data_IF_723044652566
#
_entry.id   IF_723044652566
#
_cell.length_a   1.000
_cell.length_b   1.000
_cell.length_c   1.000
_cell.angle_alpha   90.00
_cell.angle_beta   90.00
_cell.angle_gamma   90.00
#
_symmetry.space_group_name_H-M   'P 1'
#
loop_
_entity.id
_entity.type
_entity.pdbx_description
1 polymer ?
#
# COMPACT_ATOMS: atom_id res chain seq x y z
N UNK A 1 -7.80 9.93 -34.22
CA UNK A 1 -9.05 9.88 -33.62
C UNK A 1 -8.89 8.61 -32.70
N UNK A 2 -9.16 7.79 -33.06
CA UNK A 2 -9.09 6.03 -32.27
C UNK A 2 -8.34 6.44 -31.81
N UNK A 3 -6.26 6.79 -32.14
CA UNK A 3 -4.82 6.33 -31.04
C UNK A 3 -5.42 6.84 -30.11
N UNK A 4 -5.91 8.26 -30.19
CA UNK A 4 -5.68 9.31 -28.96
C UNK A 4 -6.90 8.78 -27.86
N UNK A 5 -7.68 8.03 -28.14
CA UNK A 5 -8.95 7.77 -27.42
C UNK A 5 -8.32 6.34 -26.53
N UNK A 6 -7.80 5.47 -27.26
CA UNK A 6 -7.36 4.55 -26.48
C UNK A 6 -6.33 5.36 -25.22
N UNK A 7 -5.40 5.78 -25.23
CA UNK A 7 -4.82 6.79 -24.53
C UNK A 7 -5.41 7.10 -23.33
N UNK A 8 -6.14 8.24 -23.76
CA UNK A 8 -7.56 8.48 -22.84
C UNK A 8 -7.65 7.58 -22.16
N UNK A 9 -8.42 6.85 -22.41
CA UNK A 9 -8.86 5.27 -22.10
C UNK A 9 -8.08 4.09 -21.19
N UNK A 10 -6.90 4.07 -21.20
CA UNK A 10 -5.37 3.70 -20.89
C UNK A 10 -5.52 4.62 -19.22
N UNK A 11 -5.51 5.73 -19.86
CA UNK A 11 -4.71 6.59 -18.77
C UNK A 11 -5.80 6.50 -17.41
N UNK A 12 -7.77 6.72 -17.78
CA UNK A 12 -8.88 6.61 -16.62
C UNK A 12 -8.42 5.13 -16.05
N UNK A 13 -8.01 4.33 -16.73
CA UNK A 13 -8.24 2.75 -16.32
C UNK A 13 -6.76 2.82 -15.43
N UNK A 14 -5.86 3.02 -15.96
CA UNK A 14 -4.74 3.36 -14.81
C UNK A 14 -5.09 3.92 -13.22
N UNK A 15 -5.70 5.01 -13.82
CA UNK A 15 -6.28 5.83 -12.45
C UNK A 15 -7.06 5.49 -11.92
N UNK A 16 -7.99 4.44 -11.77
CA UNK A 16 -8.83 3.62 -11.64
C UNK A 16 -8.35 2.91 -10.49
N UNK A 17 -6.96 2.05 -11.15
CA UNK A 17 -6.59 0.93 -10.27
C UNK A 17 -6.01 1.83 -9.25
N UNK A 18 -5.08 3.19 -9.81
CA UNK A 18 -4.20 3.34 -8.68
C UNK A 18 -4.59 3.93 -7.66
N UNK A 19 -6.58 4.83 -7.91
CA UNK A 19 -7.48 4.93 -6.86
C UNK A 19 -7.69 3.81 -6.22
N UNK A 20 -8.66 2.93 -6.35
CA UNK A 20 -8.61 1.68 -5.93
C UNK A 20 -7.45 0.86 -5.07
N UNK A 21 -6.18 1.00 -5.14
CA UNK A 21 -5.47 0.42 -4.50
C UNK A 21 -4.59 1.49 -2.99
N UNK A 22 -5.21 2.32 -3.55
CA UNK A 22 -4.66 3.21 -2.46
C UNK A 22 -5.84 3.39 -1.25
N UNK A 23 -7.23 3.14 -1.81
CA UNK A 23 -8.25 3.53 -0.95
C UNK A 23 -8.44 2.09 0.04
N UNK A 24 -7.69 0.82 -1.20
CA UNK A 24 -7.86 -0.93 -0.32
C UNK A 24 -7.09 -0.30 0.44
N UNK A 25 -6.17 -0.38 0.25
CA UNK A 25 -4.54 -0.92 1.41
C UNK A 25 -4.72 -0.60 3.03
N UNK A 26 -3.79 -1.46 3.08
CA UNK A 26 -3.73 -1.54 4.69
C UNK A 26 -3.10 -0.43 5.82
N UNK A 27 -2.26 0.59 4.76
CA UNK A 27 -2.14 1.49 5.19
C UNK A 27 -3.42 3.02 4.71
N UNK A 28 -4.42 3.20 3.97
CA UNK A 28 -5.12 3.71 4.19
C UNK A 28 -5.46 4.16 6.26
N UNK A 29 -5.76 5.34 5.89
CA UNK A 29 -6.32 5.99 7.37
C UNK A 29 -7.50 5.51 7.72
N UNK A 30 -7.86 4.82 9.01
CA UNK A 30 -9.30 4.46 9.25
C UNK A 30 -10.05 6.12 9.23
N UNK A 31 -10.85 6.37 8.55
CA UNK A 31 -11.84 7.29 8.87
C UNK A 31 -13.05 7.58 9.65
N UNK A 32 -13.65 8.46 10.46
CA UNK A 32 -15.01 7.81 11.30
C UNK A 32 -15.35 9.25 11.35
N UNK A 33 -16.49 8.95 12.11
CA UNK A 33 -17.22 9.79 13.12
C UNK A 33 -17.52 9.73 14.29
N UNK A 34 -17.72 10.87 15.06
CA UNK A 34 -18.04 10.28 16.85
C UNK A 34 -18.68 11.49 16.79
N UNK A 35 -19.34 11.96 17.94
CA UNK A 35 -20.08 12.74 18.59
C UNK A 35 -19.67 12.68 20.17
N UNK A 36 -19.06 14.05 20.07
CA UNK A 36 -18.45 14.60 21.63
C UNK A 36 -19.44 15.35 22.49
N UNK A 37 -20.38 15.30 23.25
CA UNK A 37 -21.25 16.41 23.71
C UNK A 37 -21.77 16.80 22.97
N UNK A 38 -22.43 16.12 21.69
CA UNK A 38 -23.35 16.99 21.01
C UNK A 38 -23.00 17.77 19.41
N UNK A 39 -21.38 17.75 19.84
CA UNK A 39 -20.33 17.81 18.74
C UNK A 39 -20.18 16.67 18.01
N UNK A 40 -20.24 16.72 16.36
CA UNK A 40 -19.85 15.61 15.57
C UNK A 40 -18.55 16.05 15.09
N UNK A 41 -17.38 14.99 15.45
CA UNK A 41 -16.04 15.25 15.12
C UNK A 41 -15.89 14.01 13.73
N UNK A 42 -14.90 14.55 12.66
CA UNK A 42 -14.30 13.87 11.53
C UNK A 42 -12.68 13.23 11.74
N UNK A 43 -12.95 11.87 12.35
CA UNK A 43 -11.23 12.13 12.43
C UNK A 43 -10.62 10.78 11.55
N UNK A 44 -9.14 11.06 11.71
CA UNK A 44 -8.19 9.54 10.91
C UNK A 44 -7.28 9.09 12.01
N UNK A 45 -7.34 7.80 12.10
CA UNK A 45 -6.17 6.94 12.82
C UNK A 45 -5.52 6.71 11.71
N UNK A 46 -4.17 6.93 11.61
CA UNK A 46 -3.33 6.40 10.89
C UNK A 46 -2.76 4.93 10.89
N UNK A 47 -2.48 4.44 9.84
CA UNK A 47 -2.50 2.91 9.76
C UNK A 47 -0.70 3.06 9.39
N UNK A 48 -0.18 3.62 8.92
CA UNK A 48 1.22 3.55 8.43
C UNK A 48 2.22 4.57 9.40
N UNK A 49 3.72 4.42 9.33
CA UNK A 49 4.25 5.64 10.20
C UNK A 49 5.64 5.32 9.84
N UNK A 50 6.82 6.66 10.22
CA UNK A 50 7.74 6.36 9.60
C UNK A 50 8.89 6.03 10.94
N UNK A 51 9.48 5.27 10.77
CA UNK A 51 10.36 4.82 11.86
C UNK A 51 11.54 6.37 12.50
N UNK A 52 11.99 6.70 13.64
CA UNK A 52 12.96 7.42 14.16
C UNK A 52 12.11 8.48 15.26
N UNK A 53 10.43 9.27 14.65
CA UNK A 53 10.10 9.82 15.45
C UNK A 53 8.57 8.80 16.14
N UNK A 54 8.30 9.94 17.22
CA UNK A 54 6.94 9.47 17.57
C UNK A 54 5.79 9.56 16.57
N UNK A 55 5.10 8.41 16.60
CA UNK A 55 4.01 8.43 15.79
C UNK A 55 2.56 9.12 15.26
N UNK A 56 2.25 9.96 14.64
CA UNK A 56 1.22 10.83 15.33
C UNK A 56 -0.44 10.17 14.54
N UNK A 57 -0.74 9.18 15.71
CA UNK A 57 -1.53 8.45 15.00
C UNK A 57 -3.30 8.85 15.30
N UNK A 58 -3.31 10.29 15.19
CA UNK A 58 -4.47 10.76 15.51
C UNK A 58 -4.63 12.00 14.30
N UNK A 59 -5.40 11.76 13.31
CA UNK A 59 -5.86 13.31 12.76
C UNK A 59 -7.41 13.79 12.94
N UNK A 60 -7.34 15.22 13.26
CA UNK A 60 -9.23 15.17 12.52
C UNK A 60 -9.06 16.76 12.49
N UNK A 61 -10.80 17.33 11.80
CA UNK A 61 -10.66 18.52 12.25
C UNK A 61 -12.09 19.00 12.78
N UNK A 62 -11.77 20.08 13.29
CA UNK A 62 -12.49 20.31 14.84
C UNK A 62 -12.65 19.59 16.21
N UNK A 63 -11.27 19.45 16.54
CA UNK A 63 -11.08 18.53 17.63
C UNK A 63 -10.39 19.68 19.09
N UNK A 64 -10.00 21.12 18.66
CA UNK A 64 -9.81 22.26 19.22
C UNK A 64 -10.21 22.11 20.79
N UNK A 65 -9.35 22.15 21.86
CA UNK A 65 -10.05 21.90 23.15
C UNK A 65 -10.33 20.53 23.43
N UNK A 66 -10.66 19.53 23.03
CA UNK A 66 -10.70 18.03 23.64
C UNK A 66 -9.34 17.40 24.38
N UNK A 67 -9.24 16.90 24.89
CA UNK A 67 -8.37 15.75 25.63
C UNK A 67 -8.95 14.58 25.41
N UNK A 68 -8.04 13.49 25.53
CA UNK A 68 -8.27 12.07 25.50
C UNK A 68 -6.64 10.97 26.07
N UNK A 69 -7.32 9.96 25.95
CA UNK A 69 -5.94 9.08 26.12
C UNK A 69 -5.79 8.36 24.74
N UNK A 70 -4.76 7.96 23.75
CA UNK A 70 -4.22 6.76 23.30
C UNK A 70 -3.49 5.79 23.86
N UNK A 71 -4.02 4.22 23.95
CA UNK A 71 -3.45 3.27 24.25
C UNK A 71 -2.86 2.24 23.64
N UNK A 72 -1.81 1.67 23.68
CA UNK A 72 -1.13 0.69 22.60
C UNK A 72 -0.37 -0.15 22.98
N UNK A 73 0.08 -1.12 22.53
CA UNK A 73 0.68 -2.61 22.66
C UNK A 73 1.27 -2.99 21.66
N UNK A 74 2.37 -3.29 21.75
CA UNK A 74 2.89 -4.13 20.72
C UNK A 74 1.59 -5.02 19.77
N UNK A 75 1.65 -5.30 18.75
CA UNK A 75 0.99 -6.21 17.80
C UNK A 75 1.23 -7.65 18.16
N UNK A 76 0.20 -8.69 18.09
CA UNK A 76 0.29 -10.22 18.71
C UNK A 76 1.88 -10.15 19.94
N UNK A 77 1.70 -9.52 21.24
CA UNK A 77 2.50 -9.89 22.11
C UNK A 77 1.41 -9.63 23.14
N UNK A 78 1.87 -10.44 24.12
CA UNK A 78 1.37 -10.41 25.50
C UNK A 78 1.38 -9.10 26.49
N UNK A 79 1.76 -8.09 26.35
CA UNK A 79 1.87 -6.94 26.68
C UNK A 79 0.70 -6.35 27.55
N UNK A 80 1.19 -5.89 28.74
CA UNK A 80 -0.04 -4.63 29.07
C UNK A 80 0.13 -3.33 27.77
N UNK A 81 -1.40 -3.01 27.97
CA UNK A 81 -1.47 -1.77 27.20
C UNK A 81 -0.89 -0.50 28.08
N UNK A 82 -0.17 0.22 27.46
CA UNK A 82 0.26 1.44 27.62
C UNK A 82 -0.68 2.74 27.80
N UNK A 83 -0.68 3.13 28.41
CA UNK A 83 -1.27 4.30 28.10
C UNK A 83 -1.39 5.89 27.76
N UNK A 84 -1.22 6.97 27.27
CA UNK A 84 -0.51 8.48 27.35
C UNK A 84 -1.83 9.39 27.54
N UNK A 85 -1.94 10.43 27.94
CA UNK A 85 -2.75 11.70 27.87
C UNK A 85 -2.55 12.47 26.46
N UNK A 86 -3.42 12.84 26.20
CA UNK A 86 -2.73 14.23 25.17
C UNK A 86 -4.02 14.66 25.06
N UNK A 87 -3.69 16.01 24.71
CA UNK A 87 -4.63 17.30 24.19
C UNK A 87 -4.82 17.47 22.89
N UNK A 88 -5.81 18.13 22.20
CA UNK A 88 -6.09 19.09 20.47
C UNK A 88 -6.09 20.05 20.74
N UNK A 89 -4.81 20.73 20.15
CA UNK A 89 -4.74 22.35 19.44
C UNK A 89 -4.60 22.91 18.64
N UNK A 90 -5.07 24.01 17.73
CA UNK A 90 -4.83 24.17 16.59
C UNK A 90 -4.74 23.44 15.47
N UNK A 91 -5.78 22.27 15.58
CA UNK A 91 -6.34 21.64 14.65
C UNK A 91 -5.16 19.97 14.24
N UNK A 92 -4.45 20.13 15.61
CA UNK A 92 -3.34 18.99 15.87
C UNK A 92 -3.15 18.40 17.15
N UNK A 93 -4.02 17.10 17.23
CA UNK A 93 -3.82 16.12 18.47
C UNK A 93 -2.72 15.79 18.58
N UNK A 94 -2.07 15.82 20.21
CA UNK A 94 -1.14 15.29 20.62
C UNK A 94 -1.11 13.50 20.58
N UNK A 95 -1.70 12.69 20.43
CA UNK A 95 -1.87 11.56 20.25
C UNK A 95 -1.02 10.97 19.36
N UNK A 96 0.61 10.16 20.28
CA UNK A 96 1.69 9.50 19.53
C UNK A 96 1.89 8.36 20.29
N UNK A 97 2.54 7.35 19.29
CA UNK A 97 3.00 6.26 19.83
C UNK A 97 4.55 6.70 19.45
N UNK A 98 5.04 5.49 20.51
CA UNK A 98 6.64 5.66 20.59
C UNK A 98 6.94 5.05 18.93
N UNK A 99 8.32 5.66 18.50
CA UNK A 99 8.56 5.13 17.26
C UNK A 99 8.52 3.24 17.64
N UNK A 100 8.78 2.46 16.59
CA UNK A 100 8.93 1.14 16.67
C UNK A 100 9.97 0.50 15.28
N UNK A 101 10.57 -0.12 15.50
CA UNK A 101 11.81 -0.54 14.40
C UNK A 101 11.08 -1.14 13.41
N UNK A 102 11.58 -1.15 11.56
CA UNK A 102 11.00 -1.62 10.53
C UNK A 102 10.49 -2.66 10.81
N UNK A 103 9.32 -2.32 10.29
CA UNK A 103 8.42 -3.81 9.84
C UNK A 103 7.55 -4.21 11.52
N UNK A 104 8.21 -3.10 12.47
CA UNK A 104 7.06 -2.94 13.59
C UNK A 104 5.61 -2.81 13.48
N UNK A 105 4.71 -3.74 14.29
CA UNK A 105 3.37 -3.45 13.97
C UNK A 105 2.87 -3.15 15.75
N UNK A 106 1.99 -2.00 15.69
CA UNK A 106 1.68 -1.67 17.07
C UNK A 106 -0.25 -1.54 17.02
N UNK A 107 -0.57 -2.16 17.85
CA UNK A 107 -2.32 -1.88 18.25
C UNK A 107 -2.33 -0.84 19.33
N UNK A 108 -3.48 0.33 18.48
CA UNK A 108 -4.03 1.03 19.41
C UNK A 108 -5.23 1.27 19.45
N UNK A 109 -5.99 1.80 20.03
CA UNK A 109 -7.20 2.66 20.41
C UNK A 109 -7.22 4.05 21.10
N UNK A 110 -8.15 5.26 20.63
CA UNK A 110 -8.15 6.13 21.27
C UNK A 110 -9.41 6.37 22.12
N UNK A 111 -9.24 7.08 23.08
CA UNK A 111 -10.76 7.62 23.53
C UNK A 111 -10.45 8.81 24.03
N UNK A 112 -11.76 10.24 23.65
CA UNK A 112 -11.78 11.48 24.05
C UNK A 112 -12.45 11.04 25.51
N UNK A 113 -12.15 12.34 26.38
CA UNK A 113 -12.34 12.60 27.48
C UNK A 113 -13.52 13.15 27.49
N UNK A 114 -14.79 12.87 28.24
CA UNK A 114 -16.39 13.46 28.10
C UNK A 114 -17.16 13.75 29.15
N UNK A 115 -17.42 14.60 30.03
CA UNK A 115 -18.13 14.44 30.83
C UNK A 115 -19.28 13.48 31.11
N UNK A 116 -19.91 12.91 30.23
CA UNK A 116 -20.66 11.90 30.40
C UNK A 116 -20.05 10.25 30.76
N UNK A 117 -19.34 10.26 29.41
CA UNK A 117 -18.09 9.05 29.22
C UNK A 117 -17.61 8.94 28.11
N UNK A 118 -16.07 8.55 28.71
CA UNK A 118 -15.20 8.72 27.71
C UNK A 118 -15.58 7.71 26.13
N UNK A 119 -15.22 8.26 25.03
CA UNK A 119 -16.21 8.33 23.83
C UNK A 119 -14.52 7.41 22.92
N UNK A 120 -15.22 6.38 22.71
CA UNK A 120 -13.82 5.86 22.13
C UNK A 120 -13.88 5.82 20.06
N UNK A 121 -12.80 6.40 19.31
CA UNK A 121 -12.91 6.41 18.28
C UNK A 121 -12.55 4.70 17.52
N UNK A 122 -13.64 4.39 17.00
CA UNK A 122 -13.47 3.44 15.81
C UNK A 122 -13.86 2.36 17.03
N UNK A 123 -14.45 0.80 16.49
CA UNK A 123 -15.26 -0.24 17.12
C UNK A 123 -14.07 -1.02 17.71
N UNK A 124 -13.04 -1.23 16.55
CA UNK A 124 -12.11 -2.27 16.93
C UNK A 124 -10.51 -1.17 17.49
N UNK A 125 -9.46 -1.90 17.93
CA UNK A 125 -8.10 -1.06 17.71
C UNK A 125 -7.35 -1.25 16.18
N UNK A 126 -6.77 -0.37 16.05
CA UNK A 126 -6.09 -0.22 14.90
C UNK A 126 -4.49 -0.66 14.91
N UNK A 127 -4.21 -1.06 13.72
CA UNK A 127 -2.80 -1.72 13.73
C UNK A 127 -2.01 -0.78 13.00
N UNK A 128 -1.10 0.23 13.38
CA UNK A 128 -0.31 0.76 12.78
C UNK A 128 0.97 -0.10 12.11
N UNK A 129 1.71 0.30 11.13
CA UNK A 129 2.86 -0.51 11.16
C UNK A 129 3.36 0.51 10.76
N UNK A 130 5.06 0.61 10.91
CA UNK A 130 6.20 1.78 10.94
C UNK A 130 7.00 0.67 9.77
N UNK A 131 7.49 1.68 9.29
CA UNK A 131 8.51 1.56 8.09
C UNK A 131 9.69 2.34 7.99
N UNK A 132 10.69 2.44 7.77
CA UNK A 132 11.89 2.89 7.18
C UNK A 132 11.77 4.05 6.35
N UNK A 133 12.68 4.93 6.19
CA UNK A 133 12.43 6.24 5.09
C UNK A 133 13.12 5.52 4.06
N UNK A 134 12.06 5.45 3.00
CA UNK A 134 13.00 4.94 1.77
C UNK A 134 13.66 6.33 0.58
N UNK A 135 14.75 6.37 0.05
CA UNK A 135 15.03 7.73 -0.32
C UNK A 135 14.54 7.57 -1.32
N UNK A 136 14.44 9.67 -1.78
CA UNK A 136 12.93 9.88 -2.78
C UNK A 136 13.86 9.64 -4.18
N UNK A 137 15.22 9.49 -4.11
CA UNK A 137 15.77 8.68 -5.65
C UNK A 137 15.14 7.36 -5.65
N UNK A 138 14.79 6.28 -4.73
CA UNK A 138 14.38 5.30 -5.15
C UNK A 138 13.24 5.01 -5.43
N UNK A 139 12.34 5.67 -4.36
CA UNK A 139 11.10 5.48 -4.21
C UNK A 139 10.50 6.27 -5.65
N UNK A 140 10.90 7.29 -5.84
CA UNK A 140 9.86 8.49 -7.46
C UNK A 140 10.39 7.27 -8.23
N UNK A 141 11.26 6.97 -8.83
CA UNK A 141 11.90 5.88 -9.53
C UNK A 141 10.71 4.41 -9.73
N UNK A 142 10.64 3.82 -9.08
CA UNK A 142 9.77 2.73 -8.56
C UNK A 142 8.34 2.87 -9.36
N UNK A 143 7.59 4.35 -8.31
CA UNK A 143 6.27 4.78 -8.89
C UNK A 143 6.25 5.20 -9.99
N UNK A 144 7.42 5.32 -10.47
CA UNK A 144 7.11 6.00 -12.19
C UNK A 144 7.05 4.88 -12.64
N UNK A 145 8.02 4.33 -12.58
CA UNK A 145 8.44 2.76 -13.39
C UNK A 145 6.78 1.71 -13.32
N UNK A 146 6.53 1.53 -12.26
CA UNK A 146 5.05 1.19 -11.86
C UNK A 146 3.93 1.22 -12.59
N UNK A 147 4.02 2.76 -12.35
CA UNK A 147 2.95 3.79 -13.58
C UNK A 147 2.33 3.31 -14.86
N UNK A 148 3.90 3.18 -15.30
CA UNK A 148 4.24 3.17 -16.71
C UNK A 148 3.90 1.94 -17.13
N UNK A 149 4.71 1.43 -16.66
CA UNK A 149 3.68 -0.62 -16.60
C UNK A 149 2.20 -0.55 -16.75
N UNK A 150 1.59 0.13 -15.84
CA UNK A 150 0.43 -0.40 -15.87
C UNK A 150 -0.55 0.33 -17.05
N UNK A 151 -0.18 1.32 -17.14
CA UNK A 151 -0.59 2.28 -18.55
C UNK A 151 -0.13 1.59 -19.67
N UNK A 152 1.23 1.38 -19.44
CA UNK A 152 1.19 0.67 -21.07
C UNK A 152 0.41 -0.89 -21.22
N UNK A 153 0.63 -1.67 -19.82
CA UNK A 153 0.06 -2.86 -20.26
C UNK A 153 -1.63 -2.47 -20.61
N UNK A 154 -2.26 -2.31 -19.87
CA UNK A 154 -3.96 -0.99 -20.36
C UNK A 154 -3.93 -1.20 -21.71
N UNK A 155 -2.77 -0.33 -22.52
CA UNK A 155 -2.71 0.25 -23.28
C UNK A 155 -2.27 -1.02 -24.83
N UNK A 156 -1.39 -1.65 -24.70
CA UNK A 156 -1.58 -2.97 -25.59
C UNK A 156 -2.62 -4.13 -24.99
N UNK A 157 -3.32 -4.56 -23.91
CA UNK A 157 -4.26 -5.35 -23.49
C UNK A 157 -5.59 -4.65 -24.61
N UNK A 158 -5.96 -3.32 -24.65
CA UNK A 158 -6.92 -2.90 -25.61
C UNK A 158 -6.48 -2.87 -26.96
N UNK A 159 -5.32 -2.79 -27.28
CA UNK A 159 -4.81 -2.82 -28.65
C UNK A 159 -5.46 -4.84 -29.00
N UNK A 160 -4.54 -5.28 -28.18
CA UNK A 160 -4.93 -6.60 -28.78
C UNK A 160 -6.45 -6.82 -28.77
N UNK A 161 -6.91 -6.47 -27.78
CA UNK A 161 -8.87 -6.62 -27.55
C UNK A 161 -9.56 -6.47 -29.44
N UNK A 162 -9.24 -5.10 -29.41
CA UNK A 162 -9.63 -3.97 -30.89
C UNK A 162 -8.97 -4.79 -32.20
N UNK A 163 -8.23 -5.67 -31.44
CA UNK A 163 -7.74 -6.27 -32.82
C UNK A 163 -6.49 -5.32 -34.14
N UNK A 164 -6.18 -4.19 -32.90
CA UNK A 164 -5.34 -3.32 -33.59
C UNK A 164 -3.92 -3.74 -33.58
N UNK A 165 -3.13 -3.25 -34.65
CA UNK A 165 -1.93 -3.10 -34.90
C UNK A 165 -1.31 -2.86 -33.73
N UNK A 166 -0.46 -3.98 -32.91
CA UNK A 166 0.76 -4.00 -31.97
C UNK A 166 1.18 -2.54 -31.94
N UNK A 167 1.71 -2.04 -31.16
CA UNK A 167 3.36 -1.00 -31.51
C UNK A 167 4.18 -2.13 -31.36
N UNK A 168 5.21 -2.58 -32.30
CA UNK A 168 6.47 -3.31 -31.82
C UNK A 168 6.85 -3.34 -30.88
N UNK A 169 7.06 -2.24 -30.37
CA UNK A 169 7.89 -1.71 -28.86
C UNK A 169 7.52 -2.02 -28.30
N UNK A 170 5.83 -1.88 -27.57
CA UNK A 170 5.23 -1.38 -26.26
C UNK A 170 5.41 -2.77 -25.62
N UNK A 171 5.44 -4.41 -25.67
CA UNK A 171 5.85 -5.22 -25.17
C UNK A 171 6.71 -5.81 -24.50
N UNK A 172 8.14 -5.50 -25.35
CA UNK A 172 8.98 -4.99 -24.42
C UNK A 172 9.25 -3.93 -23.34
N UNK A 173 8.54 -2.92 -24.15
CA UNK A 173 9.14 -1.57 -22.98
C UNK A 173 7.98 -1.72 -21.55
N UNK A 174 6.73 -2.61 -21.71
CA UNK A 174 6.10 -3.07 -20.36
C UNK A 174 6.69 -3.75 -19.67
N UNK A 175 7.19 -5.08 -20.17
CA UNK A 175 8.47 -5.93 -19.49
C UNK A 175 9.35 -5.43 -19.04
N UNK A 176 10.15 -4.25 -19.48
CA UNK A 176 11.31 -3.52 -18.74
C UNK A 176 10.64 -2.62 -17.88
N UNK A 177 9.50 -1.95 -17.82
CA UNK A 177 8.64 -1.82 -16.79
C UNK A 177 8.38 -2.32 -15.36
N UNK A 178 8.10 -3.40 -15.84
CA UNK A 178 7.72 -4.17 -14.77
C UNK A 178 8.75 -4.96 -14.15
N UNK A 179 10.31 -4.94 -14.79
CA UNK A 179 11.33 -5.92 -14.35
C UNK A 179 12.16 -4.48 -12.98
N UNK A 180 12.20 -3.42 -14.08
CA UNK A 180 13.04 -2.43 -13.04
C UNK A 180 12.15 -1.59 -12.09
N UNK A 181 10.89 -1.83 -12.64
CA UNK A 181 10.21 -1.15 -11.42
C UNK A 181 9.77 -2.20 -9.84
N UNK A 182 9.27 -3.35 -10.42
CA UNK A 182 9.03 -4.28 -9.55
C UNK A 182 9.96 -5.21 -9.07
N UNK A 183 11.18 -5.65 -9.43
CA UNK A 183 12.28 -6.65 -9.37
C UNK A 183 13.47 -5.70 -9.14
N UNK A 184 13.53 -4.68 -9.73
CA UNK A 184 14.73 -4.01 -9.32
C UNK A 184 14.42 -2.79 -8.08
N UNK A 185 14.17 -1.41 -8.56
CA UNK A 185 13.35 -0.92 -7.26
C UNK A 185 12.73 -1.15 -6.62
N UNK A 186 11.30 -2.06 -6.78
CA UNK A 186 10.77 -2.67 -5.47
C UNK A 186 11.18 -3.31 -4.46
N UNK A 187 12.57 -4.18 -4.67
CA UNK A 187 12.91 -4.73 -3.39
C UNK A 187 13.98 -4.01 -2.86
N UNK A 188 14.39 -2.94 -3.52
CA UNK A 188 15.42 -1.73 -2.88
C UNK A 188 14.28 -0.52 -1.95
N UNK A 189 12.75 -0.35 -2.49
CA UNK A 189 12.24 0.15 -1.74
C UNK A 189 11.73 -1.11 0.01
N UNK A 190 11.67 -1.64 -0.74
CA UNK A 190 11.21 -2.80 0.42
C UNK A 190 12.62 -3.33 1.59
N UNK A 191 13.97 -3.44 1.18
CA UNK A 191 14.84 -3.09 1.75
C UNK A 191 15.12 -1.99 2.23
N UNK A 192 14.35 -0.70 2.08
CA UNK A 192 14.73 0.35 2.93
C UNK A 192 13.43 0.79 3.92
N UNK A 193 12.22 -0.12 3.55
CA UNK A 193 11.66 0.04 4.01
C UNK A 193 11.07 -1.04 5.38
N UNK A 194 11.70 -1.81 5.27
CA UNK A 194 11.42 -3.58 6.08
C UNK A 194 12.47 -3.92 5.90
N UNK A 195 13.78 -3.71 5.63
CA UNK A 195 15.22 -4.17 5.86
C UNK A 195 15.23 -5.85 5.18
N UNK A 196 14.17 -5.99 4.42
CA UNK A 196 14.22 -7.35 3.48
C UNK A 196 13.90 -7.07 2.58
N UNK A 197 15.02 -7.34 1.52
CA UNK A 197 14.34 -6.68 -0.49
C UNK A 197 13.42 -7.72 -1.05
N UNK A 198 13.68 -9.40 -0.75
CA UNK A 198 12.85 -9.86 -0.58
C UNK A 198 12.11 -11.02 -0.05
N UNK A 199 10.76 -11.14 -0.27
CA UNK A 199 10.30 -12.26 0.75
C UNK A 199 9.32 -13.29 0.21
N UNK A 200 9.31 -13.07 -0.99
CA UNK A 200 8.81 -14.23 -1.90
C UNK A 200 9.13 -14.85 -2.57
N UNK A 201 8.31 -15.88 -3.02
CA UNK A 201 9.10 -17.48 -3.46
C UNK A 201 10.58 -17.33 -4.44
N UNK A 202 11.20 -18.12 -4.74
CA UNK A 202 11.72 -18.98 -3.32
C UNK A 202 11.86 -18.91 -2.29
N UNK A 203 11.93 -17.67 -1.63
CA UNK A 203 12.64 -17.64 -0.09
C UNK A 203 11.62 -17.38 0.57
N UNK A 204 10.31 -17.14 0.58
CA UNK A 204 9.43 -16.58 1.46
C UNK A 204 7.93 -16.91 0.57
N UNK A 205 7.26 -16.68 1.39
CA UNK A 205 5.55 -16.70 0.73
C UNK A 205 4.45 -15.09 0.86
N UNK A 206 5.76 -14.03 0.78
CA UNK A 206 4.84 -12.60 0.63
C UNK A 206 4.28 -12.17 -0.22
N UNK A 207 2.92 -12.21 -0.17
CA UNK A 207 1.94 -11.98 -1.14
C UNK A 207 1.97 -10.67 -1.97
N UNK A 208 2.82 -9.70 -2.02
CA UNK A 208 3.07 -8.44 -2.54
C UNK A 208 4.24 -9.11 -3.21
N UNK A 209 5.62 -9.30 -3.05
CA UNK A 209 6.81 -10.23 -4.43
C UNK A 209 6.09 -11.18 -4.75
N UNK A 210 5.26 -12.16 -4.36
CA UNK A 210 4.54 -13.41 -5.48
C UNK A 210 3.79 -12.86 -6.47
N UNK A 211 2.50 -11.84 -6.25
CA UNK A 211 1.88 -11.10 -7.21
C UNK A 211 2.72 -10.41 -8.20
N UNK A 212 4.23 -9.76 -8.16
CA UNK A 212 5.31 -9.58 -9.11
C UNK A 212 5.48 -10.05 -9.89
N UNK A 213 5.91 -11.93 -8.93
CA UNK A 213 6.81 -12.45 -9.74
C UNK A 213 5.34 -13.29 -11.35
N UNK A 214 4.16 -13.11 -10.42
CA UNK A 214 2.99 -13.85 -11.16
C UNK A 214 2.82 -13.10 -12.39
N UNK A 215 3.05 -11.82 -12.35
CA UNK A 215 2.88 -10.60 -13.57
C UNK A 215 4.00 -11.06 -14.35
N UNK A 216 5.41 -11.33 -13.62
CA UNK A 216 6.50 -11.24 -14.80
C UNK A 216 6.34 -12.89 -15.31
N UNK A 217 5.81 -13.46 -15.59
CA UNK A 217 5.46 -15.00 -15.45
C UNK A 217 4.75 -15.01 -16.61
N UNK A 218 3.79 -14.50 -16.75
CA UNK A 218 2.82 -13.81 -17.83
C UNK A 218 3.03 -12.84 -18.86
N UNK A 219 3.96 -12.02 -18.48
CA UNK A 219 4.08 -10.98 -19.28
C UNK A 219 5.54 -11.36 -20.29
N UNK A 220 6.25 -12.27 -19.54
CA UNK A 220 7.42 -13.21 -20.37
C UNK A 220 6.81 -14.27 -21.25
N UNK A 221 5.49 -14.87 -21.24
CA UNK A 221 5.29 -15.68 -22.31
C UNK A 221 4.47 -14.62 -23.28
N UNK A 222 4.02 -13.59 -23.21
CA UNK A 222 3.34 -12.42 -23.96
C UNK A 222 4.53 -11.65 -24.40
N UNK A 223 5.42 -11.64 -23.97
CA UNK A 223 6.85 -10.73 -24.92
C UNK A 223 7.35 -12.35 -25.45
N UNK A 224 7.41 -12.97 -25.28
CA UNK A 224 8.10 -14.38 -25.96
C UNK A 224 7.05 -14.83 -27.31
N UNK A 225 5.57 -14.48 -27.20
CA UNK A 225 4.97 -15.10 -27.83
C UNK A 225 4.79 -13.64 -29.07
N UNK A 226 4.81 -12.78 -28.27
CA UNK A 226 5.06 -11.02 -29.47
C UNK A 226 6.43 -11.25 -30.59
N UNK A 227 7.57 -11.63 -29.70
CA UNK A 227 8.95 -11.80 -30.65
C UNK A 227 8.65 -13.31 -31.74
N UNK A 228 7.78 -14.33 -31.29
CA UNK A 228 8.20 -15.45 -32.31
C UNK A 228 7.01 -14.95 -33.27
N UNK A 229 5.94 -13.85 -33.25
CA UNK A 229 4.71 -13.53 -34.36
C UNK A 229 3.92 -14.90 -34.05
N UNK A 230 3.85 -15.57 -33.09
CA UNK A 230 2.75 -16.44 -32.17
C UNK A 230 1.52 -15.88 -31.89
N UNK A 231 0.30 -16.20 -32.00
CA UNK A 231 -0.85 -16.16 -30.91
C UNK A 231 -0.72 -14.74 -29.91
N UNK A 232 0.29 -13.87 -30.05
CA UNK A 232 0.23 -12.79 -29.02
C UNK A 232 -1.05 -12.07 -28.49
N UNK A 233 -1.65 -11.80 -29.05
CA UNK A 233 -3.23 -11.30 -28.45
C UNK A 233 -3.86 -12.49 -27.56
N UNK A 234 -3.36 -13.55 -27.51
CA UNK A 234 -4.14 -14.66 -26.08
C UNK A 234 -3.24 -13.99 -25.12
N UNK A 235 -2.36 -13.90 -24.97
CA UNK A 235 -1.02 -13.98 -24.04
C UNK A 235 -1.17 -12.78 -23.95
N UNK A 236 -1.23 -11.64 -24.09
CA UNK A 236 -1.10 -10.43 -24.36
C UNK A 236 -2.45 -10.38 -22.91
N UNK A 237 -3.33 -10.65 -23.39
CA UNK A 237 -4.86 -10.46 -22.84
C UNK A 237 -5.15 -11.28 -21.48
N UNK A 238 -4.28 -12.76 -21.07
CA UNK A 238 -4.04 -12.95 -20.49
C UNK A 238 -3.56 -12.61 -19.54
N UNK A 239 -2.17 -12.23 -19.66
CA UNK A 239 -0.72 -11.50 -18.79
C UNK A 239 -1.45 -10.07 -18.13
N UNK A 240 -2.75 -9.91 -19.12
CA UNK A 240 -3.36 -8.04 -18.63
C UNK A 240 -4.65 -8.65 -17.52
N UNK A 241 -4.94 -9.78 -17.78
CA UNK A 241 -6.45 -10.17 -17.07
C UNK A 241 -5.52 -10.55 -15.77
N UNK A 242 -4.58 -11.60 -15.74
CA UNK A 242 -3.04 -11.74 -14.32
C UNK A 242 -2.74 -10.05 -13.77
N UNK A 243 -2.75 -9.44 -14.35
CA UNK A 243 -2.36 -7.81 -13.85
C UNK A 243 -3.23 -7.24 -13.67
N UNK A 244 -4.72 -7.24 -13.99
CA UNK A 244 -5.85 -6.60 -13.74
C UNK A 244 -6.28 -7.22 -11.85
N UNK A 245 -6.16 -8.60 -12.05
CA UNK A 245 -6.07 -9.52 -11.16
C UNK A 245 -5.28 -9.29 -9.81
N UNK A 246 -4.50 -8.93 -10.08
CA UNK A 246 -3.32 -8.83 -8.86
C UNK A 246 -3.53 -7.66 -8.21
N UNK A 247 -3.93 -6.59 -9.19
CA UNK A 247 -4.37 -4.92 -8.93
C UNK A 247 -5.84 -5.08 -8.03
N UNK A 248 -6.39 -6.29 -8.34
CA UNK A 248 -7.92 -6.36 -7.57
C UNK A 248 -7.67 -6.82 -5.81
N UNK A 249 -6.36 -6.86 -5.56
CA UNK A 249 -6.04 -7.66 -3.99
C UNK A 249 -4.94 -6.88 -3.71
N UNK A 250 -5.66 -6.54 -2.58
CA UNK A 250 -5.00 -4.86 -1.71
C UNK A 250 -3.45 -5.27 -1.54
N UNK A 251 -2.47 -3.92 -1.63
CA UNK A 251 -1.74 -4.16 -1.60
C UNK A 251 -1.21 -4.39 -0.29
N UNK A 252 0.17 -5.74 0.18
CA UNK A 252 0.42 -5.50 1.43
C UNK A 252 -0.44 -6.54 2.77
N UNK A 253 -0.66 -6.97 1.97
CA UNK A 253 -1.57 -7.89 2.66
C UNK A 253 -0.92 -8.87 3.20
N UNK A 254 -0.56 -9.63 4.33
CA UNK A 254 0.59 -10.50 4.35
C UNK A 254 2.18 -10.35 4.33
N UNK A 255 2.22 -8.63 4.48
CA UNK A 255 3.70 -7.94 4.21
C UNK A 255 4.25 -8.38 5.45
N UNK A 256 5.73 -8.13 5.42
CA UNK A 256 6.92 -8.22 6.51
C UNK A 256 6.09 -7.50 7.56
N UNK A 257 6.85 -8.52 8.72
CA UNK A 257 6.19 -7.95 10.02
C UNK A 257 7.34 -8.42 11.07
N UNK A 258 7.36 -7.45 11.89
CA UNK A 258 8.81 -7.63 13.12
C UNK A 258 8.21 -8.86 14.15
N UNK A 259 8.86 -10.15 14.14
CA UNK A 259 8.41 -10.46 15.76
C UNK A 259 9.08 -10.14 16.50
N UNK A 260 8.33 -9.66 17.82
CA UNK A 260 9.11 -8.78 18.98
C UNK A 260 10.01 -9.38 19.85
N UNK A 261 9.18 -11.08 19.74
CA UNK A 261 9.60 -12.15 20.68
C UNK A 261 11.26 -12.69 20.20
N UNK A 262 11.70 -12.76 18.66
CA UNK A 262 12.70 -12.82 18.51
C UNK A 262 13.65 -12.01 17.74
N UNK A 263 12.86 -10.24 17.64
CA UNK A 263 13.49 -9.73 16.52
C UNK A 263 13.63 -9.46 15.49
N UNK A 264 13.37 -10.78 14.88
CA UNK A 264 13.50 -10.84 13.37
C UNK A 264 12.39 -10.81 12.41
N UNK A 265 12.01 -9.85 11.45
CA UNK A 265 11.11 -9.41 10.52
C UNK A 265 10.79 -10.95 9.60
N UNK A 266 9.89 -11.72 9.69
CA UNK A 266 9.46 -12.54 9.37
C UNK A 266 8.14 -12.04 8.10
N UNK A 267 7.69 -13.61 7.50
CA UNK A 267 6.24 -12.58 6.59
C UNK A 267 4.96 -12.90 7.59
N UNK A 268 4.79 -11.91 7.51
CA UNK A 268 3.18 -11.24 7.94
C UNK A 268 1.94 -12.65 8.30
N UNK A 269 1.48 -12.80 9.05
CA UNK A 269 0.07 -13.82 9.24
C UNK A 269 -0.74 -13.67 9.55
#
# INVERSE_FOLDING_TARGET
>A
MKKVLFWVLSLLVTLFFAVFQRMTGPTHPLGGQASVDGVEISYKLLRSCETGEACPVLRSRAMDGLSGRVSWRRYRTSDQWASEAFSCAAGVCGAKIPSQPPAGKVEYYVKLDAPSAPVRLGDEPVVVRFRGPVPGHILLPHIILMFLFMLFSVRVALSAAFGLQPVPHSVPATVSFLVLGGFLFGPLTQYYAFGQAWTGFPFGHDLTDNKALLMLIFWSAALWATLRGRAARFWILAAFAVTAAVYFVPHSLLGSELNYDTGVVVTGK
#
